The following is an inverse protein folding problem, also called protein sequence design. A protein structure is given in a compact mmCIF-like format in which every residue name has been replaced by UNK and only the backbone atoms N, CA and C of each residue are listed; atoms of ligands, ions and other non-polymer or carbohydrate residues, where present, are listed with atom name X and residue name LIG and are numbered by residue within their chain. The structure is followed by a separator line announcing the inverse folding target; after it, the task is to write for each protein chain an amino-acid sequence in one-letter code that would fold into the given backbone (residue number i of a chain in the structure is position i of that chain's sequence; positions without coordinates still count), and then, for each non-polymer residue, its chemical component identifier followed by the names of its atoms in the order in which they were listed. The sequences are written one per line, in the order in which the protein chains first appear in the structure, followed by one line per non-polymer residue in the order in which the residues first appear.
data_IF_638886444351
#
_entry.id   IF_638886444351
#
_cell.length_a   1.000
_cell.length_b   1.000
_cell.length_c   1.000
_cell.angle_alpha   90.00
_cell.angle_beta   90.00
_cell.angle_gamma   90.00
#
_symmetry.space_group_name_H-M   'P 1'
#
loop_
_entity.id
_entity.type
_entity.pdbx_description
1 polymer ?
#
# COMPACT_ATOMS: atom_id res chain seq x y z
N UNK A 1 16.40 -5.89 6.09
CA UNK A 1 14.51 -5.43 6.24
C UNK A 1 13.84 -5.55 5.48
N UNK A 2 12.54 -5.55 5.54
CA UNK A 2 11.26 -5.71 4.46
C UNK A 2 10.69 -4.69 4.20
N UNK A 3 10.96 -3.85 2.73
CA UNK A 3 10.37 -2.97 2.10
C UNK A 3 9.23 -2.51 3.10
N UNK A 4 8.28 -3.29 3.37
CA UNK A 4 7.28 -2.88 3.99
C UNK A 4 7.27 -2.21 5.92
N UNK A 5 8.35 -2.79 6.56
CA UNK A 5 8.92 -1.88 7.86
C UNK A 5 9.45 -0.81 7.03
N UNK A 6 10.00 -0.43 6.38
CA UNK A 6 10.76 1.07 6.02
C UNK A 6 9.66 1.99 5.31
N UNK A 7 8.42 1.38 4.73
CA UNK A 7 7.62 2.01 4.30
C UNK A 7 6.59 2.46 5.98
N UNK A 8 6.85 1.56 6.68
CA UNK A 8 5.62 1.85 7.73
C UNK A 8 6.50 3.07 8.74
N UNK A 9 7.99 2.61 8.98
CA UNK A 9 8.20 3.58 10.16
C UNK A 9 8.92 4.88 9.22
N UNK A 10 8.69 5.17 7.52
CA UNK A 10 9.29 6.46 6.76
C UNK A 10 7.26 7.34 7.31
N UNK A 11 6.34 6.64 7.11
CA UNK A 11 5.23 7.23 7.56
C UNK A 11 4.95 7.80 8.50
N UNK A 12 5.46 7.30 9.50
CA UNK A 12 5.74 7.24 11.29
C UNK A 12 6.11 8.31 11.26
N UNK A 13 7.40 8.51 10.37
CA UNK A 13 8.61 9.66 11.18
C UNK A 13 8.04 11.16 10.03
N UNK A 14 7.16 10.92 8.65
CA UNK A 14 6.30 12.08 8.05
C UNK A 14 5.37 12.57 8.85
N UNK A 15 4.84 11.75 10.00
CA UNK A 15 3.38 11.91 10.64
C UNK A 15 4.13 12.87 11.50
N UNK A 16 4.77 12.40 12.29
CA UNK A 16 5.58 13.24 13.86
C UNK A 16 6.21 14.87 13.05
N UNK A 17 6.79 14.62 11.62
CA UNK A 17 7.41 16.09 11.12
C UNK A 17 5.99 17.07 10.84
N UNK A 18 5.09 16.35 10.04
CA UNK A 18 3.82 16.96 10.23
C UNK A 18 3.34 17.43 11.18
N UNK A 19 3.11 16.82 12.21
CA UNK A 19 2.59 17.22 13.90
C UNK A 19 3.59 18.42 14.00
N UNK A 20 4.77 18.70 14.17
CA UNK A 20 5.79 19.16 14.46
C UNK A 20 5.32 20.64 14.13
N UNK A 21 5.48 20.78 12.51
CA UNK A 21 5.02 22.00 11.73
C UNK A 21 3.37 22.28 11.62
N UNK A 22 2.69 22.15 12.42
CA UNK A 22 1.57 22.35 12.90
C UNK A 22 0.15 22.23 11.83
N UNK A 23 0.61 20.82 11.56
CA UNK A 23 -0.56 20.47 10.76
C UNK A 23 -1.60 19.69 11.20
N UNK A 24 -2.92 20.18 11.12
CA UNK A 24 -4.02 19.77 11.87
C UNK A 24 -4.19 17.98 11.46
N UNK A 25 -4.69 17.63 13.09
CA UNK A 25 -4.92 16.26 12.94
C UNK A 25 -6.15 15.58 11.53
N UNK A 26 -6.92 16.38 11.39
CA UNK A 26 -8.09 16.26 10.07
C UNK A 26 -7.51 16.30 8.97
N UNK A 27 -5.79 16.96 8.71
CA UNK A 27 -5.32 17.94 7.26
C UNK A 27 -4.17 16.55 7.04
N UNK A 28 -3.67 15.53 7.92
CA UNK A 28 -2.49 14.89 8.07
C UNK A 28 -2.79 13.70 7.03
N UNK A 29 -3.53 13.28 7.08
CA UNK A 29 -3.65 11.91 5.69
C UNK A 29 -3.68 12.63 4.62
N UNK A 30 -4.53 13.89 4.24
CA UNK A 30 -4.25 14.35 2.73
C UNK A 30 -2.94 14.65 2.15
N UNK A 31 -2.10 14.88 3.28
CA UNK A 31 -0.50 15.57 3.50
C UNK A 31 0.40 14.32 2.97
N UNK A 32 0.16 13.16 3.98
CA UNK A 32 0.54 11.95 4.08
C UNK A 32 0.58 11.14 2.48
N UNK A 33 -0.98 11.00 2.07
CA UNK A 33 -0.85 10.77 0.73
C UNK A 33 -0.11 11.18 -0.51
N UNK A 34 -0.17 12.67 -0.63
CA UNK A 34 0.47 13.32 -1.24
C UNK A 34 2.16 13.02 -1.18
N UNK A 35 2.58 13.21 -0.19
CA UNK A 35 3.73 12.37 -0.16
C UNK A 35 4.16 11.13 -0.47
N UNK A 36 3.15 10.28 -0.12
CA UNK A 36 3.43 8.71 -0.72
C UNK A 36 3.40 8.88 -2.07
N UNK A 37 2.63 9.68 -3.06
CA UNK A 37 2.00 9.60 -4.46
C UNK A 37 3.21 10.14 -4.77
N UNK A 38 3.85 11.45 -4.29
CA UNK A 38 5.42 11.96 -4.64
C UNK A 38 6.19 11.37 -5.02
N UNK A 39 6.61 10.29 -3.71
CA UNK A 39 7.76 9.69 -4.02
C UNK A 39 7.93 8.21 -4.57
N UNK A 40 6.36 7.63 -4.32
CA UNK A 40 6.44 6.07 -5.12
C UNK A 40 5.59 6.24 -6.10
N UNK A 41 4.50 7.41 -6.59
CA UNK A 41 4.08 7.15 -7.88
C UNK A 41 3.08 6.30 -8.41
N UNK A 42 1.91 6.03 -8.96
CA UNK A 42 1.37 5.11 -9.22
C UNK A 42 2.38 3.82 -9.13
N UNK A 43 2.83 3.40 -8.63
CA UNK A 43 3.30 2.00 -9.05
C UNK A 43 2.59 0.69 -9.64
N UNK A 44 2.21 0.40 -10.47
CA UNK A 44 1.17 -0.85 -11.23
C UNK A 44 2.34 -1.71 -11.40
N UNK A 45 1.78 -3.36 -10.80
CA UNK A 45 2.81 -4.47 -11.51
C UNK A 45 1.89 -5.20 -11.92
N UNK A 46 2.42 -5.55 -13.32
CA UNK A 46 1.65 -7.06 -13.68
C UNK A 46 2.35 -7.92 -13.55
N UNK A 47 1.52 -9.22 -12.68
CA UNK A 47 2.28 -10.84 -12.76
C UNK A 47 1.57 -12.04 -12.81
N UNK A 48 2.37 -13.02 -13.51
CA UNK A 48 1.67 -14.00 -13.92
C UNK A 48 1.34 -14.99 -13.01
N UNK A 49 0.47 -15.65 -12.14
CA UNK A 49 0.36 -16.56 -11.30
C UNK A 49 -0.07 -18.14 -12.03
N UNK A 50 0.78 -18.99 -12.03
CA UNK A 50 0.21 -19.99 -12.67
C UNK A 50 -0.10 -21.21 -11.12
N UNK A 51 -1.35 -22.04 -11.13
CA UNK A 51 -1.84 -22.58 -9.89
C UNK A 51 -2.74 -23.39 -10.32
N UNK A 52 -3.03 -24.53 -9.65
CA UNK A 52 -3.79 -26.03 -10.10
C UNK A 52 -5.30 -25.33 -10.14
N UNK A 53 -6.26 -25.62 -10.58
CA UNK A 53 -7.86 -25.23 -10.80
C UNK A 53 -8.02 -25.14 -9.19
N UNK A 54 -8.14 -26.51 -8.50
CA UNK A 54 -8.39 -26.85 -7.39
C UNK A 54 -7.88 -25.35 -5.87
N UNK A 55 -6.72 -24.76 -6.28
CA UNK A 55 -6.60 -23.97 -5.44
C UNK A 55 -7.15 -22.25 -5.99
N UNK A 56 -7.76 -22.40 -6.72
CA UNK A 56 -7.96 -20.66 -7.36
C UNK A 56 -9.11 -20.11 -6.74
N UNK A 57 -9.71 -20.40 -5.57
CA UNK A 57 -10.52 -20.09 -4.87
C UNK A 57 -9.72 -19.51 -3.79
N UNK A 58 -8.59 -20.28 -3.55
CA UNK A 58 -7.82 -19.89 -2.33
C UNK A 58 -6.98 -18.88 -3.10
N UNK A 59 -6.39 -18.92 -3.55
CA UNK A 59 -5.78 -17.76 -4.49
C UNK A 59 -6.37 -16.93 -4.42
N UNK A 60 -7.59 -16.82 -5.05
CA UNK A 60 -8.43 -15.37 -4.79
C UNK A 60 -8.68 -14.84 -3.46
N UNK A 61 -9.03 -15.89 -2.49
CA UNK A 61 -9.10 -15.15 -0.89
C UNK A 61 -7.96 -14.55 -0.72
N UNK A 62 -6.33 -15.07 -0.86
CA UNK A 62 -5.11 -14.69 -0.79
C UNK A 62 -4.84 -13.20 -1.31
N UNK A 63 -5.23 -13.55 -2.44
CA UNK A 63 -4.90 -11.70 -3.16
C UNK A 63 -5.58 -10.80 -2.74
N UNK A 64 -7.35 -11.15 -2.38
CA UNK A 64 -8.15 -10.48 -1.61
C UNK A 64 -7.87 -9.74 -0.67
N UNK A 65 -7.27 -10.47 0.39
CA UNK A 65 -6.15 -10.27 2.01
C UNK A 65 -5.57 -9.36 1.48
N UNK A 66 -4.66 -9.70 0.94
CA UNK A 66 -3.20 -9.09 0.38
C UNK A 66 -3.71 -7.68 0.33
N UNK A 67 -4.70 -7.53 -1.07
CA UNK A 67 -4.70 -6.05 -1.36
C UNK A 67 -5.58 -5.08 -0.21
N UNK A 68 -6.08 -5.42 0.71
CA UNK A 68 -6.95 -5.19 2.23
C UNK A 68 -5.90 -4.76 2.88
N UNK A 69 -5.07 -5.55 3.25
CA UNK A 69 -3.48 -5.55 4.23
C UNK A 69 -2.95 -4.40 3.69
N UNK A 70 -2.04 -4.44 2.46
CA UNK A 70 -1.56 -3.35 2.09
C UNK A 70 -1.93 -1.76 1.28
N UNK A 71 -3.68 -1.58 1.10
CA UNK A 71 -4.45 -1.15 0.57
C UNK A 71 -3.73 -0.65 -0.86
N UNK A 72 -3.71 -1.90 -1.39
CA UNK A 72 -3.15 -1.74 -3.37
C UNK A 72 -4.68 -2.19 -3.90
N UNK A 73 -4.71 -2.00 -5.23
CA UNK A 73 -5.72 -2.83 -5.91
C UNK A 73 -4.91 -3.96 -6.82
N UNK A 74 -5.79 -5.40 -6.33
CA UNK A 74 -5.37 -6.32 -7.42
C UNK A 74 -6.42 -6.58 -8.22
N UNK A 75 -5.87 -6.58 -9.49
CA UNK A 75 -7.41 -6.64 -10.69
C UNK A 75 -6.42 -7.64 -11.71
N UNK A 76 -7.35 -8.77 -11.96
CA UNK A 76 -7.34 -10.22 -12.90
C UNK A 76 -6.49 -8.64 -14.20
N UNK A 77 -6.13 -9.25 -15.34
CA UNK A 77 -5.51 -8.90 -16.50
C UNK A 77 -6.30 -9.00 -17.45
N UNK A 78 -6.50 -8.08 -18.06
CA UNK A 78 -8.18 -7.74 -18.99
C UNK A 78 -7.37 -8.93 -20.70
#
# INVERSE_FOLDING_TARGET
MSLGIEIREWRKQLVEKLLLNGVRAEDLEKHVKAAEMAIYGNQTVTLTIEVPLKYANELNTILLDFSQKNGCFVMPKA
#
